data_IF_339745305362
#
_entry.id   IF_339745305362
#
_cell.length_a   1.000
_cell.length_b   1.000
_cell.length_c   1.000
_cell.angle_alpha   90.00
_cell.angle_beta   90.00
_cell.angle_gamma   90.00
#
_symmetry.space_group_name_H-M   'P 1'
#
loop_
_entity.id
_entity.type
_entity.pdbx_description
1 polymer ?
2 polymer ?
3 water ?
#
loop_
_entity_poly.entity_id
_entity_poly.type
_entity_poly.pdbx_seq_one_letter_code
_entity_poly.pdbx_strand_id
2 'polyribonucleotide' 'GCAGAUCUGAGCCUGGGAGCUCUCUGC' ?
#
# COMPACT_ATOMS: atom_id res chain seq x y z
N UNK A 1 -6.90 -4.54 -14.14
CA UNK A 1 -8.00 -3.74 -13.61
C UNK A 1 -7.59 -2.27 -13.47
N UNK A 2 -8.35 -1.38 -14.11
CA UNK A 2 -8.14 0.06 -13.99
C UNK A 2 -9.44 0.71 -13.53
N UNK A 3 -9.78 0.65 -12.25
CA UNK A 3 -11.05 1.23 -11.79
C UNK A 3 -10.95 2.73 -11.54
N UNK A 4 -12.10 3.39 -11.65
CA UNK A 4 -12.24 4.76 -11.17
C UNK A 4 -12.11 4.79 -9.65
N UNK A 5 -11.26 5.68 -9.16
CA UNK A 5 -11.02 5.82 -7.74
C UNK A 5 -11.20 7.28 -7.35
N UNK A 6 -11.29 7.52 -6.06
CA UNK A 6 -11.15 8.88 -5.55
C UNK A 6 -10.44 8.81 -4.21
N UNK A 7 -9.89 9.92 -3.74
CA UNK A 7 -9.10 9.83 -2.52
C UNK A 7 -9.92 9.26 -1.37
N UNK A 8 -9.27 8.40 -0.60
CA UNK A 8 -9.82 7.84 0.62
C UNK A 8 -8.65 7.39 1.48
N UNK A 9 -8.98 6.76 2.61
CA UNK A 9 -7.99 6.42 3.62
C UNK A 9 -7.02 5.34 3.15
N UNK A 10 -7.36 4.57 2.13
CA UNK A 10 -6.65 3.34 1.83
C UNK A 10 -5.96 3.48 0.49
N UNK A 11 -4.70 3.06 0.45
CA UNK A 11 -4.01 2.90 -0.83
C UNK A 11 -3.81 1.41 -1.10
N UNK A 12 -3.78 1.10 -2.40
CA UNK A 12 -3.58 -0.25 -2.94
C UNK A 12 -2.25 -0.22 -3.66
N UNK A 13 -1.33 -1.11 -3.28
CA UNK A 13 0.01 -1.13 -3.83
C UNK A 13 0.19 -2.47 -4.51
N UNK A 14 0.70 -2.45 -5.72
CA UNK A 14 1.06 -3.71 -6.34
C UNK A 14 2.41 -3.52 -7.03
N UNK A 15 2.82 -4.53 -7.79
CA UNK A 15 4.19 -4.70 -8.24
C UNK A 15 5.15 -4.83 -7.08
N UNK A 16 4.68 -5.33 -5.95
CA UNK A 16 5.58 -5.62 -4.85
C UNK A 16 6.39 -6.88 -5.09
N UNK A 17 7.55 -6.91 -4.44
CA UNK A 17 8.44 -8.05 -4.57
C UNK A 17 7.86 -9.28 -3.86
N UNK A 18 7.54 -10.32 -4.63
CA UNK A 18 6.89 -11.49 -4.06
C UNK A 18 7.84 -12.42 -3.31
N UNK A 19 9.14 -12.16 -3.36
CA UNK A 19 10.14 -12.97 -2.68
C UNK A 19 10.34 -12.57 -1.22
N UNK A 20 9.63 -11.56 -0.75
CA UNK A 20 9.77 -11.05 0.60
C UNK A 20 8.71 -11.70 1.48
N UNK A 21 9.11 -12.21 2.64
CA UNK A 21 8.16 -12.77 3.59
C UNK A 21 7.11 -11.75 4.00
N UNK A 22 5.86 -12.22 4.15
CA UNK A 22 4.77 -11.28 4.40
C UNK A 22 4.99 -10.48 5.67
N UNK A 23 5.51 -11.12 6.74
CA UNK A 23 5.74 -10.36 7.97
C UNK A 23 6.76 -9.25 7.75
N UNK A 24 7.86 -9.55 7.04
CA UNK A 24 8.84 -8.49 6.75
C UNK A 24 8.27 -7.43 5.83
N UNK A 25 7.46 -7.82 4.87
CA UNK A 25 6.85 -6.86 3.99
C UNK A 25 5.96 -5.88 4.77
N UNK A 26 5.15 -6.38 5.71
CA UNK A 26 4.33 -5.53 6.55
C UNK A 26 5.18 -4.56 7.36
N UNK A 27 6.23 -5.06 8.00
CA UNK A 27 7.07 -4.16 8.80
C UNK A 27 7.72 -3.09 7.93
N UNK A 28 8.19 -3.48 6.74
CA UNK A 28 8.84 -2.50 5.87
C UNK A 28 7.85 -1.48 5.31
N UNK A 29 6.64 -1.90 4.96
CA UNK A 29 5.66 -0.93 4.51
C UNK A 29 5.28 0.00 5.66
N UNK A 30 5.20 -0.53 6.87
CA UNK A 30 4.86 0.34 8.00
C UNK A 30 5.95 1.38 8.23
N UNK A 31 7.21 0.96 8.17
CA UNK A 31 8.31 1.85 8.48
C UNK A 31 8.39 2.97 7.46
N UNK A 32 8.13 2.65 6.20
CA UNK A 32 8.29 3.63 5.15
C UNK A 32 7.05 4.51 5.00
N UNK A 33 5.86 3.95 5.20
CA UNK A 33 4.68 4.78 5.01
C UNK A 33 4.24 5.50 6.28
N UNK A 34 4.75 5.12 7.47
CA UNK A 34 4.34 5.83 8.68
C UNK A 34 4.84 7.27 8.68
N UNK A 35 5.83 7.61 7.86
CA UNK A 35 6.24 9.02 7.78
C UNK A 35 5.09 9.93 7.34
N UNK A 36 4.14 9.41 6.57
CA UNK A 36 3.06 10.25 6.05
C UNK A 36 1.94 10.46 7.06
N UNK A 37 1.84 9.59 8.06
CA UNK A 37 0.87 9.75 9.12
C UNK A 37 0.56 8.41 9.73
N UNK A 38 -0.30 8.45 10.74
CA UNK A 38 -0.70 7.25 11.45
C UNK A 38 -1.34 6.25 10.50
N UNK A 39 -0.93 4.99 10.65
CA UNK A 39 -1.46 3.87 9.89
C UNK A 39 -2.36 3.06 10.81
N UNK A 40 -3.52 2.67 10.30
CA UNK A 40 -4.44 1.86 11.07
C UNK A 40 -4.23 0.37 10.83
N UNK A 41 -3.90 -0.01 9.61
CA UNK A 41 -3.59 -1.40 9.34
C UNK A 41 -2.87 -1.52 8.00
N UNK A 42 -2.18 -2.65 7.85
CA UNK A 42 -1.58 -3.00 6.59
C UNK A 42 -2.04 -4.40 6.27
N UNK A 43 -2.66 -4.56 5.11
CA UNK A 43 -3.23 -5.84 4.68
C UNK A 43 -2.40 -6.39 3.53
N UNK A 44 -2.08 -7.68 3.62
CA UNK A 44 -1.41 -8.39 2.54
C UNK A 44 -2.23 -9.64 2.26
N UNK A 45 -3.22 -9.53 1.38
CA UNK A 45 -4.19 -10.62 1.23
C UNK A 45 -3.56 -11.88 0.65
N UNK A 46 -4.05 -13.01 1.14
CA UNK A 46 -3.56 -14.28 0.66
C UNK A 46 -4.23 -14.56 -0.66
N UNK A 47 -3.44 -14.83 -1.69
CA UNK A 47 -3.98 -15.16 -3.01
C UNK A 47 -3.49 -16.54 -3.39
N UNK A 48 -4.16 -17.15 -4.38
CA UNK A 48 -3.83 -18.53 -4.73
C UNK A 48 -2.35 -18.66 -5.08
N UNK A 49 -1.78 -17.63 -5.69
CA UNK A 49 -0.38 -17.58 -6.08
C UNK A 49 0.14 -16.22 -5.60
N UNK A 50 1.44 -16.05 -5.42
CA UNK A 50 1.94 -14.75 -4.96
C UNK A 50 1.80 -13.72 -6.06
N UNK A 51 1.22 -12.56 -5.70
CA UNK A 51 0.95 -11.55 -6.69
C UNK A 51 1.42 -10.16 -6.30
N UNK A 52 2.05 -9.98 -5.13
CA UNK A 52 2.71 -8.70 -4.90
C UNK A 52 1.78 -7.53 -4.68
N UNK A 53 0.78 -7.73 -3.83
CA UNK A 53 -0.32 -6.79 -3.59
C UNK A 53 -0.43 -6.49 -2.11
N UNK A 54 -0.73 -5.24 -1.76
CA UNK A 54 -0.97 -4.86 -0.38
C UNK A 54 -1.85 -3.62 -0.30
N UNK A 55 -2.46 -3.44 0.87
CA UNK A 55 -3.25 -2.24 1.19
C UNK A 55 -2.70 -1.60 2.44
N UNK A 56 -2.58 -0.28 2.43
CA UNK A 56 -2.22 0.49 3.62
C UNK A 56 -3.39 1.41 3.95
N UNK A 57 -3.91 1.27 5.16
CA UNK A 57 -5.04 2.06 5.64
C UNK A 57 -4.51 3.12 6.60
N UNK A 58 -4.64 4.39 6.20
CA UNK A 58 -4.21 5.54 7.00
C UNK A 58 -5.35 6.07 7.85
N UNK A 59 -4.99 6.69 8.98
CA UNK A 59 -6.00 7.32 9.82
C UNK A 59 -6.61 8.56 9.16
N UNK A 60 -5.82 9.31 8.37
CA UNK A 60 -6.25 10.52 7.68
C UNK A 60 -6.11 10.36 6.17
N UNK A 61 -7.09 10.86 5.42
CA UNK A 61 -7.00 10.79 3.95
C UNK A 61 -5.79 11.56 3.43
N UNK A 62 -5.50 12.71 4.00
CA UNK A 62 -4.33 13.48 3.53
C UNK A 62 -3.05 12.65 3.57
N UNK A 63 -2.90 11.80 4.58
CA UNK A 63 -1.75 10.90 4.64
C UNK A 63 -1.70 9.99 3.43
N UNK A 64 -2.86 9.41 3.06
CA UNK A 64 -2.92 8.56 1.87
C UNK A 64 -2.54 9.35 0.63
N UNK A 65 -3.05 10.56 0.51
CA UNK A 65 -2.83 11.38 -0.66
C UNK A 65 -1.33 11.66 -0.83
N UNK A 66 -0.66 12.04 0.26
CA UNK A 66 0.77 12.36 0.21
C UNK A 66 1.61 11.10 -0.05
N UNK A 67 1.26 9.98 0.57
CA UNK A 67 1.96 8.72 0.33
C UNK A 67 1.85 8.29 -1.12
N UNK A 68 0.64 8.34 -1.68
CA UNK A 68 0.41 7.99 -3.08
C UNK A 68 1.29 8.82 -4.00
N UNK A 69 1.34 10.11 -3.76
CA UNK A 69 2.13 10.97 -4.64
C UNK A 69 3.62 10.71 -4.47
N UNK A 70 4.07 10.61 -3.23
CA UNK A 70 5.50 10.67 -2.96
C UNK A 70 6.18 9.36 -3.30
N UNK A 71 5.45 8.27 -3.10
CA UNK A 71 6.01 6.94 -3.26
C UNK A 71 5.68 6.33 -4.61
N UNK A 72 4.91 7.04 -5.45
CA UNK A 72 4.55 6.45 -6.73
C UNK A 72 5.82 6.11 -7.52
N UNK A 73 5.94 4.86 -7.94
CA UNK A 73 7.05 4.47 -8.78
C UNK A 73 8.35 4.29 -8.04
N UNK A 74 8.36 4.45 -6.74
CA UNK A 74 9.63 4.47 -6.00
C UNK A 74 10.07 3.03 -5.73
N UNK A 75 11.36 2.75 -5.82
CA UNK A 75 11.82 1.39 -5.61
C UNK A 75 11.64 0.98 -4.18
N UNK A 76 11.17 -0.24 -4.02
CA UNK A 76 10.95 -0.87 -2.74
C UNK A 76 11.41 -2.30 -2.96
N UNK A 77 12.40 -2.74 -2.22
CA UNK A 77 13.00 -4.03 -2.50
C UNK A 77 13.24 -4.23 -4.00
N UNK A 78 13.81 -3.20 -4.63
CA UNK A 78 14.31 -3.27 -5.99
C UNK A 78 13.21 -3.37 -7.04
N UNK A 79 11.96 -3.06 -6.69
CA UNK A 79 10.87 -3.02 -7.67
C UNK A 79 10.11 -1.71 -7.52
N UNK A 80 9.75 -1.05 -8.61
CA UNK A 80 8.97 0.19 -8.48
C UNK A 80 7.54 -0.08 -8.00
N UNK A 81 7.16 0.61 -6.94
CA UNK A 81 5.81 0.45 -6.41
C UNK A 81 4.80 1.12 -7.35
N UNK A 82 3.70 0.43 -7.62
CA UNK A 82 2.57 1.00 -8.35
C UNK A 82 1.45 1.22 -7.34
N UNK A 83 1.04 2.48 -7.17
CA UNK A 83 0.09 2.85 -6.12
C UNK A 83 -1.16 3.49 -6.70
N UNK A 84 -2.29 3.11 -6.12
CA UNK A 84 -3.60 3.71 -6.40
C UNK A 84 -4.35 3.90 -5.09
N UNK A 85 -5.34 4.79 -5.10
CA UNK A 85 -6.32 4.72 -4.03
C UNK A 85 -7.10 3.43 -4.14
N UNK A 86 -7.54 2.91 -2.99
CA UNK A 86 -8.42 1.76 -3.02
C UNK A 86 -9.76 2.10 -3.66
N UNK A 87 -10.28 1.13 -4.42
CA UNK A 87 -11.61 1.25 -5.01
C UNK A 87 -12.66 1.53 -3.97
N UNK A 88 -12.56 0.86 -2.84
CA UNK A 88 -13.49 1.04 -1.74
C UNK A 88 -12.64 1.13 -0.49
N UNK A 89 -12.89 2.16 0.32
CA UNK A 89 -12.10 2.37 1.52
C UNK A 89 -12.20 1.15 2.43
N UNK A 90 -11.05 0.70 2.95
CA UNK A 90 -11.02 -0.44 3.86
C UNK A 90 -11.03 -0.03 5.33
N UNK A 91 -11.12 1.26 5.63
CA UNK A 91 -11.18 1.69 7.02
C UNK A 91 -12.49 1.24 7.65
N UNK A 92 -12.41 0.80 8.91
CA UNK A 92 -13.57 0.29 9.64
C UNK A 92 -13.91 1.26 10.76
N UNK A 93 -14.79 2.25 10.53
CA UNK A 93 -15.19 3.21 11.58
C UNK A 93 -16.24 2.66 12.56
#
# INVERSE_FOLDING_TARGET
AVPETRPNHTIYINNLNSKIKKDELKKSLHAIFSRFGQILDILVPRTRTPRGQAFVIFKEVSSATNALRSMQGFPFYDKPMAIQYAKTDKRIP
#
